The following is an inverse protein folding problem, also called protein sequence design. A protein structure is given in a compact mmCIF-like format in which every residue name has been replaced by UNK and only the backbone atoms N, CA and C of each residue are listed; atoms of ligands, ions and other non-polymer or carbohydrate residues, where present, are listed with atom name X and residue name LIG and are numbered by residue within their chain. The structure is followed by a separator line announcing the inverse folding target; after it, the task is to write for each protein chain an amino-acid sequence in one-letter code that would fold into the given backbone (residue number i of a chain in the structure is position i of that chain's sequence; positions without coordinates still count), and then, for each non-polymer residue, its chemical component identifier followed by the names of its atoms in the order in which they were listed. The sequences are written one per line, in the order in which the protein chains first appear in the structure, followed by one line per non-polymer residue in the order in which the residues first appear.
data_IF_404268413549
#
_entry.id   IF_404268413549
#
_cell.length_a   1.000
_cell.length_b   1.000
_cell.length_c   1.000
_cell.angle_alpha   90.00
_cell.angle_beta   90.00
_cell.angle_gamma   90.00
#
_symmetry.space_group_name_H-M   'P 1'
#
loop_
_entity.id
_entity.type
_entity.pdbx_description
1 polymer ?
#
# COMPACT_ATOMS: atom_id res chain seq x y z
N UNK A 1 -6.57 -1.23 -5.69
CA UNK A 1 -6.57 -2.22 -5.22
C UNK A 1 -6.02 -2.05 -4.07
N UNK A 2 -6.00 -2.47 -2.40
CA UNK A 2 -5.23 -2.40 -1.42
C UNK A 2 -5.72 -4.04 -0.41
N UNK A 3 -4.52 -4.17 0.22
CA UNK A 3 -4.77 -5.16 1.21
C UNK A 3 -5.39 -6.37 1.34
N UNK A 4 -4.88 -7.29 0.11
CA UNK A 4 -5.63 -8.37 -0.15
C UNK A 4 -5.14 -9.57 0.52
N UNK A 5 -4.32 -9.19 1.57
CA UNK A 5 -3.52 -9.42 2.68
C UNK A 5 -3.72 -11.33 2.98
N UNK A 6 -3.53 -11.84 1.89
CA UNK A 6 -3.44 -13.74 2.03
C UNK A 6 -2.90 -14.33 3.54
N UNK A 7 -4.11 -14.36 4.35
CA UNK A 7 -3.66 -15.14 5.35
C UNK A 7 -3.97 -14.55 6.48
N UNK A 8 -4.56 -13.02 6.45
CA UNK A 8 -5.52 -12.33 7.66
C UNK A 8 -6.42 -13.32 8.17
N UNK A 9 -7.62 -13.58 7.37
CA UNK A 9 -8.89 -14.12 8.04
C UNK A 9 -7.88 -15.49 8.80
N UNK A 10 -6.86 -15.92 8.27
CA UNK A 10 -6.70 -17.32 9.50
C UNK A 10 -5.92 -17.11 10.49
N UNK A 11 -5.07 -15.67 10.59
CA UNK A 11 -4.47 -15.18 11.44
C UNK A 11 -6.15 -14.41 13.08
N UNK A 12 -6.81 -14.06 12.08
CA UNK A 12 -7.74 -12.79 13.18
C UNK A 12 -9.02 -13.83 13.39
N UNK A 13 -8.97 -15.01 12.72
CA UNK A 13 -10.15 -16.08 12.99
C UNK A 13 -9.91 -16.88 14.37
N UNK A 14 -10.92 -17.41 15.36
CA UNK A 14 -10.59 -18.77 16.47
C UNK A 14 -9.97 -17.85 17.85
N UNK A 15 -9.94 -16.49 17.61
CA UNK A 15 -9.47 -15.12 18.33
C UNK A 15 -10.89 -15.64 19.88
N UNK A 16 -10.24 -15.75 21.14
CA UNK A 16 -11.06 -15.43 22.23
C UNK A 16 -11.53 -14.15 22.52
N UNK A 17 -12.46 -13.61 23.22
CA UNK A 17 -12.87 -12.39 24.01
C UNK A 17 -11.63 -11.52 24.13
N UNK A 18 -11.02 -11.88 25.14
CA UNK A 18 -9.93 -11.39 25.49
C UNK A 18 -8.72 -10.72 24.07
N UNK A 19 -8.35 -11.15 23.55
CA UNK A 19 -7.78 -11.05 22.16
C UNK A 19 -8.65 -9.88 21.22
N UNK A 20 -10.00 -10.07 21.08
CA UNK A 20 -10.54 -9.10 20.35
C UNK A 20 -10.64 -8.07 20.60
N UNK A 21 -10.75 -8.09 22.17
CA UNK A 21 -10.95 -6.24 23.09
C UNK A 21 -9.95 -5.90 22.83
N UNK A 22 -8.78 -6.62 23.06
CA UNK A 22 -7.10 -6.20 23.07
C UNK A 22 -6.70 -5.68 21.46
N UNK A 23 -7.17 -5.93 20.44
CA UNK A 23 -7.60 -5.77 19.24
C UNK A 23 -8.18 -4.39 19.24
N UNK A 24 -9.48 -4.15 19.44
CA UNK A 24 -10.21 -2.81 19.42
C UNK A 24 -9.48 -1.93 20.13
N UNK A 25 -8.68 -2.46 21.69
CA UNK A 25 -8.53 -0.97 22.64
C UNK A 25 -6.95 -0.77 21.92
N UNK A 26 -5.97 -1.24 21.14
CA UNK A 26 -4.85 -0.91 20.55
C UNK A 26 -4.89 -0.07 18.95
N UNK A 27 -6.12 -1.00 18.30
CA UNK A 27 -6.03 -0.33 16.95
C UNK A 27 -7.69 0.48 16.78
N UNK A 28 -8.39 0.15 17.59
CA UNK A 28 -9.98 0.41 16.88
C UNK A 28 -10.52 -0.33 16.26
N UNK A 29 -10.19 -1.76 16.00
CA UNK A 29 -10.27 -2.53 15.30
C UNK A 29 -11.84 -3.57 15.70
N UNK A 30 -12.85 -2.90 14.87
CA UNK A 30 -13.39 -4.43 15.39
C UNK A 30 -13.92 -5.89 14.92
N UNK A 31 -12.96 -6.75 15.63
CA UNK A 31 -12.96 -7.83 15.19
C UNK A 31 -14.58 -8.77 15.66
N UNK A 32 -14.85 -9.12 14.62
CA UNK A 32 -16.39 -10.02 14.69
C UNK A 32 -15.91 -11.08 15.16
N UNK A 33 -15.82 -12.39 16.55
CA UNK A 33 -15.94 -13.49 16.70
C UNK A 33 -16.18 -14.82 15.59
N UNK A 34 -15.09 -15.07 15.17
CA UNK A 34 -15.47 -16.35 13.99
C UNK A 34 -14.97 -17.41 14.35
N UNK A 35 -15.31 -18.82 14.25
CA UNK A 35 -14.82 -20.08 14.11
C UNK A 35 -13.15 -19.96 13.60
N UNK A 36 -12.23 -20.60 13.76
CA UNK A 36 -11.10 -21.02 13.29
C UNK A 36 -11.10 -21.12 11.85
N UNK A 37 -10.83 -20.25 11.31
CA UNK A 37 -10.11 -20.72 9.42
C UNK A 37 -9.24 -20.93 9.20
N UNK A 38 -8.62 -21.70 8.17
CA UNK A 38 -7.42 -22.71 7.55
C UNK A 38 -7.53 -22.05 6.12
N UNK A 39 -6.27 -21.84 5.85
CA UNK A 39 -5.92 -21.33 4.83
C UNK A 39 -6.73 -20.11 3.85
N UNK A 40 -6.79 -19.76 2.74
CA UNK A 40 -7.01 -18.44 2.21
C UNK A 40 -8.80 -18.14 1.63
N UNK A 41 -9.21 -18.84 1.93
CA UNK A 41 -10.70 -19.11 0.73
C UNK A 41 -11.17 -17.99 0.89
N UNK A 42 -11.27 -16.82 1.63
CA UNK A 42 -12.23 -15.44 2.06
C UNK A 42 -11.45 -14.74 1.01
N UNK A 43 -10.29 -14.60 1.52
CA UNK A 43 -9.04 -13.73 0.85
C UNK A 43 -9.21 -13.94 -0.74
N UNK A 44 -9.27 -15.41 -1.03
CA UNK A 44 -9.01 -15.91 -2.30
C UNK A 44 -10.79 -15.32 -2.97
N UNK A 45 -11.60 -15.55 -2.21
CA UNK A 45 -12.70 -15.10 -2.82
C UNK A 45 -13.09 -13.87 -2.87
N UNK A 46 -13.14 -12.66 -2.37
CA UNK A 46 -12.69 -11.60 -2.52
C UNK A 46 -11.45 -10.78 -3.24
N UNK A 47 -10.17 -11.52 -3.41
CA UNK A 47 -9.35 -10.65 -4.50
C UNK A 47 -10.21 -11.42 -6.35
N UNK A 48 -10.73 -12.92 -6.27
CA UNK A 48 -11.20 -13.28 -6.85
C UNK A 48 -12.05 -12.06 -8.01
N UNK A 49 -13.40 -11.46 -6.81
CA UNK A 49 -14.01 -10.92 -7.74
C UNK A 49 -13.76 -9.23 -7.84
N UNK A 50 -12.44 -9.49 -7.22
CA UNK A 50 -11.51 -7.54 -7.45
C UNK A 50 -11.18 -7.90 -8.74
N UNK A 51 -10.49 -9.07 -9.19
CA UNK A 51 -9.86 -9.60 -10.30
C UNK A 51 -10.82 -9.27 -11.31
N UNK A 52 -12.02 -9.99 -11.40
CA UNK A 52 -13.04 -10.24 -12.11
C UNK A 52 -14.02 -8.68 -12.36
N UNK A 53 -14.08 -8.19 -11.37
CA UNK A 53 -14.67 -6.50 -11.51
C UNK A 53 -13.23 -5.81 -12.64
N UNK A 54 -12.15 -5.82 -12.14
CA UNK A 54 -11.09 -5.50 -13.11
C UNK A 54 -11.31 -5.64 -14.54
N UNK A 55 -11.15 -6.74 -14.84
CA UNK A 55 -10.97 -7.74 -15.92
C UNK A 55 -12.65 -7.19 -16.95
N UNK A 56 -13.50 -6.87 -16.33
CA UNK A 56 -14.77 -6.01 -16.73
C UNK A 56 -14.81 -4.20 -16.79
N UNK A 57 -13.89 -3.76 -15.96
CA UNK A 57 -13.66 -2.61 -16.09
C UNK A 57 -13.24 -2.13 -17.42
N UNK A 58 -11.97 -3.08 -17.32
CA UNK A 58 -10.87 -2.61 -18.30
C UNK A 58 -10.27 -1.78 -18.73
N UNK A 59 -9.61 -1.82 -17.40
CA UNK A 59 -9.15 -0.08 -16.92
C UNK A 59 -7.23 -0.32 -17.63
N UNK A 60 -6.80 0.55 -18.10
CA UNK A 60 -5.52 0.61 -18.54
C UNK A 60 -4.53 0.04 -17.66
N UNK A 61 -4.78 0.08 -16.06
CA UNK A 61 -3.82 -0.61 -15.20
C UNK A 61 -4.25 -0.99 -13.96
N UNK A 62 -4.23 -1.55 -13.51
CA UNK A 62 -4.71 -1.78 -11.50
C UNK A 62 -3.23 -1.48 -10.81
N UNK A 63 -3.57 -1.06 -9.77
CA UNK A 63 -2.32 -0.67 -8.50
C UNK A 63 -2.87 -1.47 -7.63
N UNK A 64 -1.83 -2.45 -6.60
CA UNK A 64 -2.19 -2.74 -5.47
C UNK A 64 -1.26 -2.20 -4.76
N UNK A 65 -2.70 -1.06 -3.67
CA UNK A 65 -1.44 -0.53 -2.86
C UNK A 65 -1.51 -1.19 -1.33
N UNK A 66 -0.18 -2.08 -1.25
CA UNK A 66 0.58 -2.89 -0.37
C UNK A 66 -0.26 -3.83 0.57
N UNK A 67 0.15 -4.10 1.51
CA UNK A 67 -0.30 -5.64 2.40
C UNK A 67 -0.90 -6.42 1.07
N UNK A 68 0.03 -7.12 0.86
CA UNK A 68 -0.02 -8.24 -0.20
C UNK A 68 -0.41 -9.56 0.75
N UNK A 69 0.32 -10.12 1.45
CA UNK A 69 0.65 -10.97 2.49
C UNK A 69 0.16 -10.82 3.85
N UNK A 70 0.03 -11.70 4.31
CA UNK A 70 -0.10 -11.51 5.81
C UNK A 70 1.59 -11.81 6.63
N UNK A 71 1.99 -13.02 5.70
CA UNK A 71 3.39 -13.21 6.32
C UNK A 71 4.21 -13.63 4.60
N UNK A 72 5.05 -12.51 4.32
CA UNK A 72 5.85 -13.00 3.61
C UNK A 72 7.15 -13.87 3.39
N UNK A 73 7.30 -14.83 4.63
CA UNK A 73 7.82 -16.09 4.49
C UNK A 73 7.04 -17.28 4.11
N UNK A 74 5.92 -17.10 3.91
CA UNK A 74 5.08 -18.17 3.49
C UNK A 74 4.51 -18.05 2.09
N UNK A 75 5.67 -19.07 1.39
CA UNK A 75 5.68 -19.63 0.07
C UNK A 75 3.93 -19.67 -0.40
N UNK A 76 3.17 -20.25 -0.20
CA UNK A 76 1.85 -20.27 -0.03
C UNK A 76 0.87 -18.94 -0.24
N UNK A 77 1.23 -18.26 0.34
CA UNK A 77 0.29 -17.23 0.35
C UNK A 77 0.76 -16.12 -0.82
N UNK A 78 2.00 -16.16 -1.07
CA UNK A 78 2.33 -15.75 -2.04
C UNK A 78 1.98 -15.91 -3.38
N UNK A 79 2.08 -17.52 -3.34
CA UNK A 79 2.09 -18.29 -4.46
C UNK A 79 -0.09 -18.25 -4.81
N UNK A 80 -0.50 -18.19 -3.95
CA UNK A 80 -2.23 -18.23 -4.05
C UNK A 80 -2.36 -16.23 -4.57
N UNK A 81 -1.47 -15.53 -4.23
CA UNK A 81 -1.50 -14.00 -4.78
C UNK A 81 -1.33 -14.26 -6.32
N UNK A 82 -0.27 -14.43 -6.23
CA UNK A 82 -0.01 -14.74 -7.86
C UNK A 82 -0.96 -15.49 -8.97
N UNK A 83 -1.41 -16.68 -8.75
CA UNK A 83 -2.62 -17.59 -8.70
C UNK A 83 -3.28 -16.76 -9.14
N UNK A 84 -4.02 -15.70 -8.21
CA UNK A 84 -5.61 -15.31 -8.78
C UNK A 84 -5.17 -13.64 -9.71
N UNK A 85 -3.78 -13.47 -9.09
CA UNK A 85 -3.72 -12.08 -10.07
C UNK A 85 -3.48 -12.59 -11.82
N UNK A 86 -2.69 -13.88 -11.75
CA UNK A 86 -2.52 -13.80 -13.44
C UNK A 86 -3.91 -14.30 -14.24
N UNK A 87 -5.22 -14.44 -13.48
CA UNK A 87 -6.40 -14.53 -13.87
C UNK A 87 -7.00 -12.98 -14.46
N UNK A 88 -6.07 -11.70 -14.25
CA UNK A 88 -6.34 -10.23 -14.94
C UNK A 88 -5.91 -10.38 -16.39
N UNK A 89 -6.58 -10.39 -17.03
CA UNK A 89 -6.51 -9.65 -18.90
C UNK A 89 -5.04 -9.49 -18.88
N UNK A 90 -4.15 -10.22 -19.71
CA UNK A 90 -2.99 -9.71 -20.12
C UNK A 90 -2.13 -8.56 -20.09
N UNK A 91 -3.40 -7.80 -21.45
CA UNK A 91 -2.92 -6.29 -21.32
C UNK A 91 -2.77 -5.36 -20.22
N UNK A 92 -3.80 -5.85 -18.98
CA UNK A 92 -3.55 -4.86 -17.68
C UNK A 92 -2.37 -5.40 -16.68
N UNK A 93 -1.73 -4.28 -17.19
CA UNK A 93 -0.40 -4.33 -16.29
C UNK A 93 -0.99 -4.11 -14.65
N UNK A 94 0.12 -4.53 -14.15
CA UNK A 94 -0.30 -4.23 -12.69
C UNK A 94 1.22 -4.17 -11.87
N UNK A 95 0.81 -2.56 -11.38
CA UNK A 95 1.40 -2.08 -10.45
C UNK A 95 1.33 -2.47 -8.65
N UNK A 96 2.48 -2.50 -8.28
CA UNK A 96 2.79 -3.09 -6.53
C UNK A 96 3.32 -2.11 -5.95
N UNK A 97 2.85 -1.56 -4.77
CA UNK A 97 3.41 -0.74 -3.62
C UNK A 97 3.54 -1.82 -2.52
N UNK A 98 4.33 -2.04 -1.85
CA UNK A 98 4.78 -2.02 -0.55
C UNK A 98 4.01 -1.75 0.33
N UNK A 99 3.29 -2.87 1.35
CA UNK A 99 2.79 -2.52 2.58
C UNK A 99 3.50 -2.89 3.80
N UNK A 100 2.93 -2.42 4.90
CA UNK A 100 3.94 -2.87 6.46
C UNK A 100 3.51 -4.49 6.43
N UNK A 101 2.79 -5.24 5.34
CA UNK A 101 2.64 -6.80 6.12
C UNK A 101 4.24 -7.22 5.08
N UNK A 102 4.36 -6.54 4.21
CA UNK A 102 5.28 -6.92 2.63
C UNK A 102 7.05 -6.65 3.42
N UNK A 103 7.10 -5.73 3.87
CA UNK A 103 8.55 -5.13 3.98
C UNK A 103 8.79 -4.73 5.86
N UNK A 104 7.63 -4.79 6.24
CA UNK A 104 7.65 -4.43 7.88
C UNK A 104 7.66 -2.66 7.98
N UNK A 105 7.00 -2.95 9.37
CA UNK A 105 7.19 -1.22 9.88
C UNK A 105 8.01 -0.30 9.69
N UNK A 106 9.58 -1.31 10.35
CA UNK A 106 10.64 -0.24 10.39
C UNK A 106 11.53 -1.57 9.39
N UNK A 107 11.09 -1.24 8.25
CA UNK A 107 12.57 -2.13 6.57
C UNK A 107 13.66 -2.33 7.13
N UNK A 108 13.65 -4.00 6.72
CA UNK A 108 15.47 -3.64 6.72
C UNK A 108 15.96 -4.01 5.42
N UNK A 109 17.44 -3.62 5.35
CA UNK A 109 17.77 -4.29 3.90
C UNK A 109 17.27 -5.57 3.40
N UNK A 110 17.10 -6.74 3.89
CA UNK A 110 16.60 -7.98 3.66
C UNK A 110 15.41 -7.71 3.01
N UNK A 111 14.58 -7.28 4.28
CA UNK A 111 13.24 -7.18 3.67
C UNK A 111 12.90 -6.27 2.29
N UNK A 112 13.48 -5.11 2.35
CA UNK A 112 13.60 -4.26 0.66
C UNK A 112 13.67 -5.63 -0.28
N UNK A 113 15.21 -6.23 -0.26
CA UNK A 113 15.36 -6.98 -1.11
C UNK A 113 14.74 -8.27 -1.37
N UNK A 114 14.67 -8.72 -0.59
CA UNK A 114 13.12 -9.38 -0.78
C UNK A 114 11.88 -9.08 -1.45
N UNK A 115 11.16 -8.24 -1.37
CA UNK A 115 10.43 -7.71 -2.06
C UNK A 115 10.70 -7.66 -3.48
N UNK A 116 11.91 -6.60 -3.49
CA UNK A 116 12.07 -6.22 -4.77
C UNK A 116 12.42 -7.55 -5.93
N UNK A 117 12.90 -8.43 -4.96
CA UNK A 117 13.18 -9.42 -6.02
C UNK A 117 11.26 -10.32 -6.51
N UNK A 118 10.47 -10.06 -4.98
CA UNK A 118 9.78 -10.66 -5.60
C UNK A 118 8.31 -9.76 -6.37
N UNK A 119 8.38 -8.51 -6.55
CA UNK A 119 7.40 -7.81 -6.93
C UNK A 119 7.88 -6.19 -7.72
N UNK A 120 9.35 -6.57 -7.55
CA UNK A 120 10.18 -5.13 -9.14
C UNK A 120 10.34 -3.97 -7.42
N UNK A 121 10.65 -3.23 -7.83
CA UNK A 121 11.04 -1.74 -7.28
C UNK A 121 10.27 -1.45 -5.94
N UNK A 122 10.66 -0.92 -5.09
CA UNK A 122 9.49 -0.75 -4.36
C UNK A 122 9.45 1.00 -4.10
N UNK A 123 9.79 2.29 -5.01
CA UNK A 123 9.22 2.83 -5.02
C UNK A 123 9.77 3.33 -6.78
N UNK A 124 8.95 3.84 -7.85
CA UNK A 124 8.81 4.22 -9.12
C UNK A 124 7.90 5.06 -9.86
N UNK A 125 8.40 5.35 -10.78
CA UNK A 125 7.11 6.07 -11.57
C UNK A 125 6.99 5.27 -12.77
N UNK A 126 5.55 5.83 -13.34
CA UNK A 126 5.48 5.26 -14.78
C UNK A 126 4.27 6.18 -15.39
N UNK A 127 4.06 6.46 -16.81
CA UNK A 127 2.92 6.73 -17.65
C UNK A 127 1.86 6.54 -17.86
N UNK A 128 0.95 6.91 -18.23
CA UNK A 128 -0.27 6.40 -18.99
C UNK A 128 -1.05 7.75 -19.30
N UNK A 129 -1.85 7.78 -20.43
CA UNK A 129 -2.69 8.56 -20.97
C UNK A 129 -2.44 9.99 -20.68
N UNK A 130 -1.55 10.93 -20.86
CA UNK A 130 -1.27 11.96 -20.62
C UNK A 130 -0.54 12.34 -19.05
N UNK A 131 -0.93 11.27 -18.01
CA UNK A 131 -0.90 11.50 -17.01
C UNK A 131 0.35 11.14 -16.29
N UNK A 132 0.99 11.47 -15.13
CA UNK A 132 2.10 11.02 -14.46
C UNK A 132 2.08 10.40 -13.04
N UNK A 133 1.96 9.26 -12.64
CA UNK A 133 1.74 8.14 -11.52
C UNK A 133 3.42 7.57 -10.80
N UNK A 134 3.08 8.00 -9.75
CA UNK A 134 4.71 7.87 -8.55
C UNK A 134 3.76 6.56 -7.97
N UNK A 135 4.52 5.30 -7.11
CA UNK A 135 4.63 4.29 -6.38
C UNK A 135 6.05 5.17 -5.28
N UNK A 136 5.23 5.06 -4.03
CA UNK A 136 6.33 5.06 -3.00
C UNK A 136 6.20 4.01 -1.89
N UNK A 137 6.97 3.85 -1.05
CA UNK A 137 7.28 2.69 -0.49
C UNK A 137 7.12 3.55 0.92
N UNK A 138 6.06 3.64 1.75
CA UNK A 138 5.68 4.28 2.92
C UNK A 138 6.02 4.16 3.74
N UNK A 139 6.23 2.82 3.92
CA UNK A 139 7.31 1.75 5.35
C UNK A 139 8.71 2.33 5.75
N UNK A 140 9.00 2.52 4.59
CA UNK A 140 10.77 3.98 4.91
C UNK A 140 10.02 5.54 5.48
N UNK A 141 8.93 5.70 4.81
CA UNK A 141 8.25 7.01 5.26
C UNK A 141 7.70 6.82 6.79
N UNK A 142 7.55 5.70 6.81
CA UNK A 142 7.23 5.39 8.51
C UNK A 142 8.23 5.26 9.45
N UNK A 143 9.13 4.52 9.01
CA UNK A 143 10.59 4.46 9.91
C UNK A 143 11.43 3.37 9.19
N UNK A 144 12.53 4.36 9.02
CA UNK A 144 13.70 3.80 8.27
C UNK A 144 15.26 3.25 9.04
N UNK A 145 15.06 3.48 10.18
CA UNK A 145 15.71 3.71 11.12
C UNK A 145 16.79 2.02 11.20
N UNK A 146 16.24 1.10 10.67
CA UNK A 146 17.20 -0.21 9.95
C UNK A 146 17.52 0.03 8.52
N UNK A 147 17.55 1.26 7.59
CA UNK A 147 17.80 1.41 6.43
C UNK A 147 18.19 3.23 6.70
N UNK A 148 19.09 3.27 7.08
CA UNK A 148 19.78 4.71 6.93
C UNK A 148 19.87 5.22 5.70
N UNK A 149 19.23 6.25 4.93
CA UNK A 149 19.78 6.78 4.06
C UNK A 149 18.28 6.28 3.18
N UNK A 150 17.54 5.25 3.20
CA UNK A 150 16.75 5.39 2.05
C UNK A 150 15.67 5.92 2.02
N UNK A 151 15.09 6.83 3.31
CA UNK A 151 14.42 8.03 2.69
C UNK A 151 14.98 8.92 2.08
N UNK A 152 16.39 9.19 2.57
CA UNK A 152 16.68 10.23 1.37
C UNK A 152 16.52 10.16 0.07
N UNK A 153 17.20 9.36 0.04
CA UNK A 153 17.27 8.44 -1.91
C UNK A 153 15.38 8.40 -2.34
N UNK A 154 14.80 7.80 -1.75
CA UNK A 154 13.02 7.98 -2.27
C UNK A 154 12.68 9.46 -2.82
N UNK A 155 12.94 10.45 -1.33
CA UNK A 155 12.56 12.17 -1.26
C UNK A 155 13.29 12.30 -2.54
N UNK A 156 14.69 11.92 -2.91
CA UNK A 156 15.20 12.49 -4.10
C UNK A 156 14.69 11.84 -5.31
N UNK A 157 14.93 10.71 -5.40
CA UNK A 157 13.60 10.26 -6.63
C UNK A 157 12.47 10.65 -6.81
N UNK A 158 11.71 11.15 -5.62
CA UNK A 158 10.32 11.85 -5.46
C UNK A 158 10.57 12.97 -6.30
N UNK A 159 11.56 14.24 -6.34
CA UNK A 159 11.61 15.11 -6.73
C UNK A 159 11.84 15.59 -7.91
N UNK A 160 12.92 14.34 -8.00
CA UNK A 160 13.12 14.09 -9.76
C UNK A 160 11.85 13.72 -10.26
N UNK A 161 11.24 12.83 -10.20
CA UNK A 161 10.04 12.22 -11.01
C UNK A 161 8.87 13.37 -10.95
N UNK A 162 8.94 14.12 -9.77
CA UNK A 162 7.73 14.86 -9.71
C UNK A 162 8.29 16.22 -11.05
N UNK A 163 9.19 16.57 -10.90
CA UNK A 163 10.23 17.31 -11.86
C UNK A 163 9.65 17.29 -13.44
N UNK A 164 9.70 16.29 -13.31
CA UNK A 164 9.89 15.39 -14.95
C UNK A 164 8.38 15.47 -15.20
N UNK A 165 7.45 14.91 -14.47
CA UNK A 165 5.76 15.35 -14.35
C UNK A 165 6.10 16.60 -15.38
N UNK A 166 6.12 17.70 -14.39
CA UNK A 166 5.97 19.05 -14.22
C UNK A 166 6.19 19.42 -15.57
N UNK A 167 7.71 18.89 -15.68
CA UNK A 167 8.01 19.43 -17.29
C UNK A 167 6.90 19.38 -18.43
N UNK A 168 6.87 17.74 -18.59
CA UNK A 168 5.89 17.20 -19.36
C UNK A 168 4.50 17.48 -19.52
N UNK A 169 4.35 18.45 -18.68
CA UNK A 169 3.15 18.96 -18.86
C UNK A 169 1.79 17.58 -18.14
N UNK A 170 1.90 17.27 -17.61
CA UNK A 170 1.47 16.28 -17.05
C UNK A 170 -0.32 16.38 -16.88
N UNK A 171 -1.43 16.15 -17.71
CA UNK A 171 -2.67 16.41 -17.47
C UNK A 171 -2.62 15.99 -15.49
N UNK A 172 -2.37 14.58 -15.04
CA UNK A 172 -2.49 14.38 -13.70
C UNK A 172 -1.24 13.94 -13.25
N UNK A 173 -0.70 14.55 -12.06
CA UNK A 173 0.32 13.58 -11.24
C UNK A 173 -0.37 12.77 -9.82
N UNK A 174 -0.44 11.17 -9.59
CA UNK A 174 -0.93 10.59 -9.05
C UNK A 174 0.09 10.13 -8.40
N UNK A 175 -0.18 9.92 -6.84
CA UNK A 175 0.80 9.07 -5.66
C UNK A 175 -0.06 7.47 -5.17
N UNK A 176 0.30 6.71 -5.42
CA UNK A 176 0.35 5.27 -4.45
C UNK A 176 1.40 4.62 -3.53
N UNK A 177 0.77 5.22 -2.94
CA UNK A 177 1.33 4.41 -1.15
C UNK A 177 0.18 3.49 -0.70
N UNK A 178 1.28 2.92 0.60
CA UNK A 178 0.09 1.95 1.44
C UNK A 178 -0.26 3.11 2.65
N UNK A 179 1.16 3.41 4.16
CA UNK A 179 0.03 4.34 4.76
C UNK A 179 -0.22 5.73 4.32
N UNK A 180 -1.73 5.73 4.86
CA UNK A 180 -2.01 7.50 4.52
C UNK A 180 -1.30 8.59 5.13
N UNK A 181 -1.24 9.38 3.90
CA UNK A 181 -0.64 10.47 4.48
C UNK A 181 -1.37 11.10 6.25
N UNK A 182 -2.07 11.32 6.22
CA UNK A 182 -2.89 11.73 7.16
C UNK A 182 -4.54 11.46 7.67
N UNK A 183 -5.41 11.60 8.39
CA UNK A 183 -6.47 10.52 8.74
C UNK A 183 -7.88 12.07 8.13
N UNK A 184 -7.45 13.03 8.96
CA UNK A 184 -8.57 14.61 9.01
C UNK A 184 -7.56 15.58 9.15
N UNK A 185 -6.24 15.83 10.03
CA UNK A 185 -5.69 17.03 9.62
C UNK A 185 -4.29 16.42 9.22
N UNK A 186 -3.30 17.77 7.99
CA UNK A 186 -1.71 16.94 8.18
C UNK A 186 -1.44 17.38 9.29
N UNK A 187 -1.64 17.68 9.99
CA UNK A 187 -1.07 18.06 11.38
C UNK A 187 -1.41 17.40 12.82
N UNK A 188 -2.18 16.31 12.57
CA UNK A 188 -2.89 15.57 13.90
C UNK A 188 -0.91 14.48 14.09
N UNK A 189 -1.41 14.25 15.43
CA UNK A 189 -0.58 13.35 16.49
C UNK A 189 -0.33 11.96 15.25
N UNK A 190 1.15 11.45 15.99
CA UNK A 190 2.13 10.78 15.19
C UNK A 190 1.46 9.26 15.33
N UNK A 191 1.09 8.43 14.98
CA UNK A 191 0.25 7.16 15.53
C UNK A 191 0.76 6.27 14.16
N UNK A 192 0.14 4.65 14.69
CA UNK A 192 0.33 3.60 13.82
C UNK A 192 -0.13 3.50 12.43
N UNK A 193 -1.28 4.35 12.51
CA UNK A 193 -2.22 4.39 11.29
C UNK A 193 -1.63 5.26 10.00
N UNK A 194 -0.46 6.34 10.07
CA UNK A 194 -0.01 7.21 9.63
C UNK A 194 1.32 7.56 8.95
N UNK A 195 1.17 8.33 8.29
CA UNK A 195 2.86 8.59 8.58
C UNK A 195 3.47 9.74 9.12
N UNK A 196 4.24 9.48 9.37
CA UNK A 196 5.25 10.47 10.68
C UNK A 196 5.00 12.20 10.24
N UNK A 197 4.71 12.77 11.47
CA UNK A 197 4.77 14.32 10.67
C UNK A 197 5.51 14.50 10.13
N UNK A 198 6.71 14.86 10.97
CA UNK A 198 8.22 15.26 10.19
C UNK A 198 8.12 14.72 8.97
N UNK A 199 8.18 13.83 8.27
CA UNK A 199 7.77 12.82 6.82
C UNK A 199 7.04 13.44 5.72
N UNK A 200 6.01 13.45 6.71
CA UNK A 200 4.39 13.96 6.46
C UNK A 200 4.51 14.68 5.51
N UNK A 201 4.99 16.15 6.20
CA UNK A 201 5.08 17.47 5.84
C UNK A 201 5.93 17.47 4.93
N UNK A 202 7.32 16.87 4.51
CA UNK A 202 8.16 17.40 3.46
C UNK A 202 7.52 16.63 2.27
N UNK A 203 6.57 15.13 2.31
CA UNK A 203 5.77 15.11 0.93
C UNK A 203 4.87 15.99 0.58
N UNK A 204 3.75 16.15 1.85
CA UNK A 204 2.95 17.33 1.77
C UNK A 204 3.16 18.19 0.53
N UNK A 205 4.62 19.16 0.97
CA UNK A 205 5.52 20.28 0.35
C UNK A 205 5.43 19.96 -1.04
N UNK A 206 6.34 18.82 -1.36
CA UNK A 206 6.04 18.51 -2.90
C UNK A 206 5.12 18.11 -3.05
N UNK A 207 4.08 17.49 -2.72
CA UNK A 207 2.92 17.24 -3.66
C UNK A 207 1.98 18.67 -3.76
N UNK A 208 2.09 19.74 -3.16
CA UNK A 208 1.58 20.95 -2.94
C UNK A 208 2.36 21.75 -4.52
N UNK A 209 3.73 21.42 -3.86
CA UNK A 209 4.58 22.57 -4.69
C UNK A 209 4.38 22.19 -6.55
N UNK A 210 4.34 20.79 -6.63
CA UNK A 210 4.26 20.17 -8.37
C UNK A 210 2.63 20.00 -8.34
N UNK A 211 1.58 20.22 -8.02
CA UNK A 211 0.41 20.34 -8.18
C UNK A 211 -0.15 18.88 -8.51
N UNK A 212 0.09 17.66 -7.13
CA UNK A 212 -0.26 16.45 -7.25
C UNK A 212 -2.16 16.55 -7.28
N UNK A 213 -2.64 15.80 -7.94
CA UNK A 213 -4.05 15.73 -7.83
C UNK A 213 -4.30 14.98 -7.38
N UNK A 214 -3.85 13.95 -6.54
CA UNK A 214 -4.38 12.79 -6.13
C UNK A 214 -3.58 11.89 -5.43
N UNK A 215 -3.81 11.06 -4.11
CA UNK A 215 -2.93 10.27 -2.99
C UNK A 215 -3.63 8.65 -2.75
N UNK A 216 -3.89 8.02 -3.46
CA UNK A 216 -3.98 6.69 -3.18
C UNK A 216 -3.43 5.69 -2.11
N UNK A 217 -3.79 5.29 -0.98
CA UNK A 217 -3.49 4.97 0.31
C UNK A 217 -4.48 3.42 0.31
N UNK A 218 -3.88 2.47 1.42
CA UNK A 218 -4.95 1.30 2.26
C UNK A 218 -4.44 1.35 3.29
N UNK A 219 -4.09 0.11 4.35
CA UNK A 219 -3.49 0.07 5.85
C UNK A 219 -5.07 0.03 6.95
N UNK A 220 -6.17 1.12 6.20
CA UNK A 220 -7.06 1.50 7.12
C UNK A 220 -7.91 0.71 7.19
N UNK A 221 -8.15 -0.99 5.90
CA UNK A 221 -8.99 -1.78 5.71
C UNK A 221 -10.59 -0.67 5.29
N UNK A 222 -10.51 0.47 5.32
CA UNK A 222 -12.14 1.08 5.47
C UNK A 222 -11.83 2.02 3.96
N UNK A 223 -12.68 2.64 3.71
CA UNK A 223 -12.96 3.15 2.97
C UNK A 223 -13.23 4.80 3.12
N UNK A 224 -12.39 5.82 3.05
CA UNK A 224 -11.90 7.11 3.69
C UNK A 224 -11.76 7.96 2.62
N UNK A 225 -11.96 9.57 2.43
CA UNK A 225 -11.49 10.25 1.30
C UNK A 225 -11.61 11.60 2.42
N UNK A 226 -10.41 12.42 2.25
CA UNK A 226 -9.51 13.71 2.41
C UNK A 226 -9.76 14.92 1.59
N UNK A 227 -10.41 15.86 1.51
CA UNK A 227 -9.50 16.92 0.61
C UNK A 227 -8.64 17.77 1.05
N UNK A 228 -7.45 17.98 0.32
CA UNK A 228 -6.57 18.53 1.00
C UNK A 228 -6.89 20.12 0.44
N UNK A 229 -6.52 20.63 1.52
CA UNK A 229 -6.97 22.08 0.60
C UNK A 229 -5.66 22.83 1.56
#
# INVERSE_FOLDING_TARGET
MSDPQFGMFARLSGLDEERIQEFHRRRGWNILPAAKTIGFSQETALYEKAIAAANRLNPAFVVISGDLVEDRNDPNQLAELRRITAKLHSHIPVHWAPGNWDVGNTPTPNTLEQYRRDFGDDYYSFQQGGSSFIVLNSCIGFDDSQTPGEWDKQVAFLRTSLAEASNRSSDHIVIFLHHPLYSYDPNEEDSWAVIPRNKRLVLLELFETHGVSAVFAGHWHKCHYVDHK
#
